data_IF_013000458980
#
_entry.id   IF_013000458980
#
_cell.length_a   1.000
_cell.length_b   1.000
_cell.length_c   1.000
_cell.angle_alpha   90.00
_cell.angle_beta   90.00
_cell.angle_gamma   90.00
#
_symmetry.space_group_name_H-M   'P 1'
#
loop_
_entity.id
_entity.type
_entity.pdbx_description
1 polymer ?
#
# COMPACT_ATOMS: atom_id res chain seq x y z
N UNK A 1 48.19 37.49 86.90
CA UNK A 1 46.78 37.80 86.67
C UNK A 1 47.07 37.76 84.77
N UNK A 2 46.96 37.37 84.20
CA UNK A 2 47.49 37.13 83.02
C UNK A 2 45.79 36.66 81.94
N UNK A 3 45.48 37.97 80.78
CA UNK A 3 44.45 37.48 80.14
C UNK A 3 44.43 36.63 79.37
N UNK A 4 43.57 35.71 78.49
CA UNK A 4 43.91 34.73 77.86
C UNK A 4 43.44 35.45 75.98
N UNK A 5 44.28 34.89 75.02
CA UNK A 5 43.97 35.14 73.58
C UNK A 5 42.69 34.33 73.31
N UNK A 6 41.81 35.37 72.52
CA UNK A 6 41.08 34.95 71.69
C UNK A 6 41.38 33.83 70.65
N UNK A 7 41.10 33.01 69.93
CA UNK A 7 41.07 32.15 69.04
C UNK A 7 39.93 32.53 67.40
N UNK A 8 40.52 33.10 67.02
CA UNK A 8 39.12 33.20 66.05
C UNK A 8 39.54 32.50 64.90
N UNK A 9 38.11 31.62 64.47
CA UNK A 9 38.36 30.57 63.34
C UNK A 9 37.65 31.33 62.23
N UNK A 10 38.46 31.12 61.38
CA UNK A 10 38.26 31.73 60.03
C UNK A 10 37.32 30.55 59.18
N UNK A 11 35.84 30.83 59.00
CA UNK A 11 34.93 29.84 58.17
C UNK A 11 35.44 30.11 56.90
N UNK A 12 36.28 29.05 55.76
CA UNK A 12 36.62 28.93 54.59
C UNK A 12 35.39 28.29 53.93
N UNK A 13 34.80 29.27 53.25
CA UNK A 13 33.29 29.23 52.32
C UNK A 13 34.29 28.57 50.89
N UNK A 14 33.91 26.66 50.70
CA UNK A 14 34.23 26.37 49.97
C UNK A 14 33.16 26.40 48.93
N UNK A 15 32.98 27.57 47.51
CA UNK A 15 32.41 27.29 46.81
C UNK A 15 32.26 25.88 46.06
N UNK A 16 31.31 25.04 46.24
CA UNK A 16 31.12 23.99 44.78
C UNK A 16 30.49 24.34 44.11
N UNK A 17 30.69 24.86 42.83
CA UNK A 17 30.64 25.05 41.34
C UNK A 17 30.17 23.53 40.86
N UNK A 18 28.75 23.25 40.73
CA UNK A 18 27.91 22.16 40.27
C UNK A 18 28.01 22.32 39.14
N UNK A 19 28.76 22.03 38.10
CA UNK A 19 28.87 22.21 36.36
C UNK A 19 28.12 20.87 36.19
N UNK A 20 26.53 21.51 35.76
CA UNK A 20 25.39 20.53 35.24
C UNK A 20 25.99 20.51 33.60
N UNK A 21 26.99 19.65 33.40
CA UNK A 21 26.63 18.96 32.29
C UNK A 21 25.41 18.82 31.38
N UNK A 22 24.62 19.19 31.32
CA UNK A 22 23.68 19.00 29.97
C UNK A 22 23.81 17.97 29.41
N UNK A 23 23.68 16.17 29.11
CA UNK A 23 23.96 15.57 28.07
C UNK A 23 22.51 15.69 27.16
N UNK A 24 22.66 16.11 25.66
CA UNK A 24 21.63 16.53 24.70
C UNK A 24 21.75 14.55 24.60
N UNK A 25 21.44 14.09 24.90
CA UNK A 25 20.42 13.12 24.26
C UNK A 25 20.16 13.18 22.93
N UNK A 26 20.42 13.34 21.43
CA UNK A 26 20.53 13.66 20.44
C UNK A 26 19.51 12.04 20.17
N UNK A 27 18.17 11.74 20.09
CA UNK A 27 17.49 10.68 19.36
C UNK A 27 17.32 11.09 18.00
N UNK A 28 18.53 10.42 17.98
CA UNK A 28 18.84 9.77 16.28
C UNK A 28 17.41 9.18 15.34
N UNK A 29 16.54 9.98 14.86
CA UNK A 29 15.23 9.78 13.86
C UNK A 29 15.73 8.60 13.14
N UNK A 30 14.92 7.25 13.64
CA UNK A 30 15.04 6.54 12.66
C UNK A 30 15.02 6.69 11.32
N UNK A 31 16.17 5.95 10.57
CA UNK A 31 16.25 6.47 9.21
C UNK A 31 14.95 5.99 8.52
N UNK A 32 14.53 7.06 7.46
CA UNK A 32 13.45 6.18 6.63
C UNK A 32 13.40 5.09 5.41
N UNK A 33 12.69 4.27 5.55
CA UNK A 33 12.81 3.27 5.17
C UNK A 33 12.67 3.33 3.24
N UNK A 34 13.45 2.87 2.58
CA UNK A 34 13.52 2.74 1.01
C UNK A 34 12.43 2.32 0.65
N UNK A 35 11.63 2.92 -0.76
CA UNK A 35 10.38 2.23 -1.24
C UNK A 35 10.98 0.66 -1.42
N UNK A 36 12.38 0.56 -1.58
CA UNK A 36 12.18 -1.11 -1.97
C UNK A 36 12.03 -2.21 -0.75
N UNK A 37 12.44 -1.38 0.81
CA UNK A 37 12.23 -2.21 1.82
C UNK A 37 10.32 -2.06 2.28
N UNK A 38 9.57 -0.95 2.06
CA UNK A 38 8.59 -0.50 2.18
C UNK A 38 7.77 -1.55 1.26
N UNK A 39 8.14 -2.08 -0.10
CA UNK A 39 7.07 -2.48 -1.06
C UNK A 39 7.29 -4.11 -0.80
N UNK A 40 8.79 -4.54 -0.29
CA UNK A 40 9.08 -5.83 0.56
C UNK A 40 8.02 -6.27 1.65
N UNK A 41 7.79 -5.23 2.78
CA UNK A 41 6.94 -5.94 3.45
C UNK A 41 5.37 -5.75 3.07
N UNK A 42 4.98 -5.05 2.10
CA UNK A 42 3.64 -4.95 1.51
C UNK A 42 3.55 -6.47 1.05
N UNK A 43 4.51 -6.98 0.50
CA UNK A 43 4.59 -8.32 -0.63
C UNK A 43 4.54 -9.54 0.35
N UNK A 44 5.17 -9.26 1.55
CA UNK A 44 5.37 -10.68 2.67
C UNK A 44 4.02 -10.58 3.47
N UNK A 45 3.50 -9.01 3.56
CA UNK A 45 2.08 -9.40 4.67
C UNK A 45 0.97 -9.69 3.19
N UNK A 46 0.99 -9.56 2.64
CA UNK A 46 -0.32 -10.05 1.28
C UNK A 46 0.39 -11.46 1.00
N UNK A 47 1.09 -12.08 1.14
CA UNK A 47 1.32 -13.29 0.71
C UNK A 47 1.26 -14.12 1.93
N UNK A 48 0.90 -13.71 3.07
CA UNK A 48 0.88 -14.41 4.63
C UNK A 48 -1.06 -14.43 4.65
N UNK A 49 -1.49 -13.87 4.13
CA UNK A 49 -3.06 -13.51 4.55
C UNK A 49 -3.99 -14.86 4.23
N UNK A 50 -4.69 -15.33 4.62
CA UNK A 50 -6.00 -16.25 4.56
C UNK A 50 -7.26 -15.93 4.43
N UNK A 51 -7.80 -15.76 3.38
CA UNK A 51 -9.14 -15.46 3.07
C UNK A 51 -10.23 -16.03 2.34
N UNK A 52 -11.58 -16.10 2.75
CA UNK A 52 -12.42 -16.81 2.13
C UNK A 52 -13.88 -16.37 2.20
N UNK A 53 -14.57 -15.15 1.37
CA UNK A 53 -14.63 -14.13 1.25
C UNK A 53 -16.12 -13.92 0.52
N UNK A 54 -17.10 -13.37 0.51
CA UNK A 54 -17.92 -13.34 -0.75
C UNK A 54 -17.38 -11.43 -1.22
N UNK A 55 -17.64 -11.23 -2.46
CA UNK A 55 -17.45 -9.92 -2.82
C UNK A 55 -18.29 -9.88 -4.47
N UNK A 56 -18.06 -8.24 -4.39
CA UNK A 56 -18.95 -7.94 -5.65
C UNK A 56 -17.78 -6.80 -6.40
N UNK A 57 -17.71 -6.53 -8.34
CA UNK A 57 -17.58 -5.64 -8.45
C UNK A 57 -18.79 -5.05 -8.97
N UNK A 58 -19.04 -3.63 -8.76
CA UNK A 58 -20.71 -2.57 -9.17
C UNK A 58 -19.57 -1.56 -10.13
N UNK A 59 -20.33 -1.04 -10.49
CA UNK A 59 -20.14 -0.22 -12.42
C UNK A 59 -21.24 -0.03 -12.71
N UNK A 60 -22.24 1.32 -12.19
CA UNK A 60 -23.23 2.31 -12.36
C UNK A 60 -24.45 0.82 -12.28
N UNK A 61 -25.54 0.29 -13.26
CA UNK A 61 -26.14 -1.17 -12.37
C UNK A 61 -25.91 -1.88 -13.01
N UNK A 62 -24.89 -2.33 -13.05
CA UNK A 62 -23.99 -3.68 -13.19
C UNK A 62 -23.13 -3.81 -12.09
N UNK A 63 -23.78 -5.40 -11.36
CA UNK A 63 -22.87 -5.96 -10.08
C UNK A 63 -22.75 -7.39 -10.45
N UNK A 64 -21.32 -7.53 -10.47
CA UNK A 64 -20.66 -9.00 -10.75
C UNK A 64 -20.31 -9.35 -9.22
N UNK A 65 -20.80 -10.36 -9.49
CA UNK A 65 -20.59 -10.88 -7.83
C UNK A 65 -19.38 -11.97 -7.97
N UNK A 66 -18.52 -12.08 -6.71
CA UNK A 66 -17.34 -12.80 -7.24
C UNK A 66 -16.86 -13.79 -5.93
N UNK A 67 -16.39 -14.67 -5.81
CA UNK A 67 -15.99 -15.60 -4.56
C UNK A 67 -14.27 -15.34 -4.74
N UNK A 68 -14.00 -13.99 -3.46
CA UNK A 68 -12.45 -14.21 -2.80
C UNK A 68 -11.58 -15.39 -2.45
N UNK A 69 -10.29 -15.81 -2.68
CA UNK A 69 -10.17 -16.91 -1.54
C UNK A 69 -8.61 -16.63 -1.74
N UNK A 70 -8.22 -16.17 -0.89
CA UNK A 70 -6.96 -16.73 -0.37
C UNK A 70 -5.70 -17.12 0.64
N UNK A 71 -4.92 -18.13 -0.30
CA UNK A 71 -4.04 -18.59 0.79
C UNK A 71 -2.56 -18.82 0.34
N UNK A 72 -2.07 -18.52 1.45
CA UNK A 72 -0.87 -17.52 1.32
C UNK A 72 -0.38 -16.78 0.06
N UNK A 73 0.44 -17.36 -0.71
CA UNK A 73 0.35 -16.25 -1.95
C UNK A 73 -0.67 -16.10 -3.19
N UNK A 74 -1.07 -16.89 -2.50
CA UNK A 74 -2.44 -17.40 -4.18
C UNK A 74 -3.37 -16.70 -4.07
N UNK A 75 -4.56 -15.63 -4.61
CA UNK A 75 -5.37 -14.78 -4.50
C UNK A 75 -6.28 -15.54 -5.61
N UNK A 76 -7.64 -16.08 -5.48
CA UNK A 76 -8.27 -15.93 -6.89
C UNK A 76 -9.84 -15.66 -6.52
N UNK A 77 -10.18 -14.82 -7.63
CA UNK A 77 -11.21 -14.02 -8.00
C UNK A 77 -11.92 -15.31 -8.79
N UNK A 78 -12.98 -16.03 -8.40
CA UNK A 78 -14.02 -17.33 -8.86
C UNK A 78 -15.37 -16.25 -9.44
N UNK A 79 -15.71 -16.00 -10.13
CA UNK A 79 -16.71 -15.52 -11.38
C UNK A 79 -17.72 -16.98 -11.70
N UNK A 80 -19.21 -16.50 -11.62
CA UNK A 80 -19.94 -17.28 -12.26
C UNK A 80 -20.56 -16.78 -13.06
N UNK A 81 -21.03 -17.36 -14.58
CA UNK A 81 -21.89 -17.21 -15.56
C UNK A 81 -21.01 -16.37 -16.70
N UNK A 82 -20.20 -16.70 -17.22
CA UNK A 82 -19.51 -17.93 -17.56
C UNK A 82 -18.93 -18.44 -16.34
N UNK A 83 -18.61 -19.80 -15.99
CA UNK A 83 -17.44 -19.90 -14.59
C UNK A 83 -15.90 -19.72 -15.24
N UNK A 84 -16.03 -18.74 -14.14
CA UNK A 84 -13.85 -18.42 -14.94
C UNK A 84 -13.85 -17.85 -13.81
N UNK A 85 -12.39 -17.73 -13.34
CA UNK A 85 -11.38 -17.58 -12.51
C UNK A 85 -10.62 -16.23 -12.72
N UNK A 86 -9.65 -15.22 -12.26
CA UNK A 86 -8.61 -14.55 -12.16
C UNK A 86 -7.68 -14.64 -10.84
N UNK A 87 -6.76 -15.60 -11.21
CA UNK A 87 -6.13 -16.31 -10.22
C UNK A 87 -4.36 -15.42 -10.35
N UNK A 88 -4.33 -14.66 -8.98
CA UNK A 88 -2.59 -14.01 -8.81
C UNK A 88 -2.14 -14.64 -7.92
N UNK A 89 -0.57 -15.41 -8.74
CA UNK A 89 -0.07 -15.90 -7.93
C UNK A 89 1.16 -14.69 -7.14
N UNK A 90 1.51 -14.69 -6.13
CA UNK A 90 2.34 -13.78 -5.60
C UNK A 90 3.85 -14.36 -5.40
N UNK A 91 4.30 -14.21 -6.23
CA UNK A 91 6.33 -14.07 -5.80
C UNK A 91 7.09 -13.51 -5.09
N UNK A 92 8.27 -14.23 -5.21
CA UNK A 92 9.15 -13.53 -4.65
C UNK A 92 9.55 -11.98 -5.14
N UNK A 93 9.92 -12.37 -6.87
CA UNK A 93 10.14 -11.55 -7.63
C UNK A 93 9.47 -10.95 -8.66
N UNK A 94 8.49 -11.63 -8.57
CA UNK A 94 7.23 -11.29 -9.61
C UNK A 94 5.88 -11.48 -9.50
N UNK A 95 4.75 -10.98 -9.67
CA UNK A 95 3.67 -11.49 -9.81
C UNK A 95 3.00 -12.04 -10.96
N UNK A 96 2.05 -13.06 -11.10
CA UNK A 96 1.38 -14.23 -12.54
C UNK A 96 0.63 -14.00 -12.37
N UNK A 97 -0.52 -13.94 -13.07
CA UNK A 97 -1.85 -13.48 -13.58
C UNK A 97 -2.15 -14.84 -14.25
N UNK A 98 -3.44 -15.37 -13.77
CA UNK A 98 -4.03 -16.53 -14.77
C UNK A 98 -5.33 -16.43 -14.81
N UNK A 99 -5.43 -17.07 -16.21
CA UNK A 99 -6.69 -17.32 -16.48
C UNK A 99 -7.21 -18.76 -16.31
N UNK A 100 -8.60 -18.60 -15.22
CA UNK A 100 -9.02 -20.23 -15.12
C UNK A 100 -10.06 -20.26 -15.79
N UNK A 101 -10.26 -21.57 -16.42
CA UNK A 101 -11.56 -21.43 -17.12
C UNK A 101 -11.78 -23.35 -17.20
N UNK A 102 -13.17 -23.59 -17.36
CA UNK A 102 -13.27 -24.97 -18.27
C UNK A 102 -12.21 -25.89 -18.72
N UNK A 103 -11.84 -24.94 -20.06
CA UNK A 103 -10.60 -25.35 -20.83
C UNK A 103 -9.29 -25.45 -20.05
N UNK A 104 -9.14 -25.12 -18.84
CA UNK A 104 -7.37 -25.21 -18.49
C UNK A 104 -6.82 -23.94 -17.33
N UNK A 105 -6.12 -24.00 -17.32
CA UNK A 105 -5.70 -22.60 -16.92
C UNK A 105 -4.39 -21.69 -17.41
N UNK A 106 -4.68 -20.89 -18.30
CA UNK A 106 -3.30 -19.84 -18.86
C UNK A 106 -3.06 -18.58 -18.34
N UNK A 107 -1.97 -18.33 -18.83
CA UNK A 107 -1.33 -17.31 -18.34
C UNK A 107 -1.28 -16.07 -18.67
N UNK A 108 -2.17 -15.02 -18.63
CA UNK A 108 -2.01 -13.73 -19.00
C UNK A 108 -1.15 -12.86 -19.07
N UNK A 109 -1.02 -12.74 -20.73
CA UNK A 109 0.43 -12.19 -21.06
C UNK A 109 0.49 -10.42 -20.90
N UNK A 110 1.14 -9.50 -21.01
CA UNK A 110 1.29 -8.17 -21.45
C UNK A 110 0.40 -7.78 -22.53
N UNK A 111 0.29 -8.52 -23.49
CA UNK A 111 -0.45 -8.10 -24.55
C UNK A 111 -2.18 -7.96 -23.96
N UNK A 112 -2.38 -8.72 -22.76
CA UNK A 112 -3.94 -8.55 -21.89
C UNK A 112 -4.16 -7.60 -20.83
N UNK A 113 -3.09 -6.86 -20.92
CA UNK A 113 -2.86 -6.45 -19.41
C UNK A 113 -4.49 -5.29 -19.46
N UNK A 114 -4.56 -4.98 -20.79
CA UNK A 114 -5.94 -4.05 -21.07
C UNK A 114 -6.88 -4.23 -20.99
N UNK A 115 -7.14 -5.40 -20.65
CA UNK A 115 -8.56 -6.59 -21.05
C UNK A 115 -9.39 -6.41 -19.74
N UNK A 116 -10.62 -5.40 -19.68
CA UNK A 116 -10.80 -5.54 -18.47
C UNK A 116 -11.50 -6.82 -17.81
N UNK A 117 -11.95 -6.66 -16.41
CA UNK A 117 -12.40 -7.15 -15.41
C UNK A 117 -13.97 -7.54 -15.77
N UNK A 118 -14.37 -8.58 -16.66
CA UNK A 118 -16.24 -8.62 -16.86
C UNK A 118 -16.73 -7.07 -17.38
N UNK A 119 -15.66 -6.65 -18.09
CA UNK A 119 -16.35 -5.22 -18.63
C UNK A 119 -16.48 -3.73 -17.67
N UNK A 120 -15.61 -4.56 -16.40
CA UNK A 120 -15.61 -3.14 -15.59
C UNK A 120 -14.50 -2.12 -16.11
N UNK A 121 -14.51 -1.32 -14.99
CA UNK A 121 -13.33 0.02 -15.58
C UNK A 121 -11.86 -0.77 -14.47
N UNK A 122 -12.08 -2.04 -13.97
CA UNK A 122 -10.99 -3.00 -13.73
C UNK A 122 -10.23 -3.54 -14.95
N UNK A 123 -8.66 -3.54 -14.89
CA UNK A 123 -8.26 -3.99 -16.00
C UNK A 123 -7.35 -5.62 -15.25
N UNK A 124 -6.61 -6.44 -16.30
CA UNK A 124 -6.00 -7.24 -15.90
C UNK A 124 -4.66 -6.64 -15.06
N UNK A 125 -3.90 -5.86 -15.55
CA UNK A 125 -2.75 -5.44 -14.78
C UNK A 125 -3.43 -4.54 -13.61
N UNK A 126 -4.56 -4.42 -13.44
CA UNK A 126 -4.79 -3.71 -12.31
C UNK A 126 -4.81 -4.85 -10.95
N UNK A 127 -4.90 -6.07 -11.72
CA UNK A 127 -5.48 -7.11 -10.69
C UNK A 127 -3.81 -7.70 -10.66
N UNK A 128 -3.24 -7.75 -11.37
CA UNK A 128 -1.98 -8.41 -11.65
C UNK A 128 -0.67 -7.95 -10.52
N UNK A 129 -0.75 -6.46 -9.90
CA UNK A 129 -0.50 -5.90 -8.97
C UNK A 129 0.95 -5.46 -9.20
N UNK A 130 1.46 -5.48 -10.65
CA UNK A 130 3.08 -5.66 -10.75
C UNK A 130 3.54 -4.55 -10.40
N UNK A 131 3.15 -3.55 -10.22
CA UNK A 131 3.98 -2.22 -9.70
C UNK A 131 4.92 -2.51 -8.27
N UNK A 132 4.17 -3.13 -7.59
CA UNK A 132 4.57 -3.78 -6.17
C UNK A 132 6.02 -4.72 -6.20
N UNK A 133 6.27 -4.91 -8.04
CA UNK A 133 7.74 -5.49 -8.04
C UNK A 133 8.18 -4.39 -8.77
N UNK A 134 8.63 -3.26 -9.12
CA UNK A 134 8.95 -2.63 -9.68
C UNK A 134 10.47 -1.93 -9.31
N UNK A 135 11.71 -2.02 -9.68
CA UNK A 135 12.89 -1.53 -9.21
C UNK A 135 12.76 -0.21 -8.90
N UNK A 136 12.33 0.43 -10.24
CA UNK A 136 12.48 2.35 -9.90
C UNK A 136 11.58 2.79 -9.09
N UNK A 137 11.80 2.61 -7.74
CA UNK A 137 10.94 3.27 -6.94
C UNK A 137 11.52 4.39 -6.04
N UNK A 138 11.18 5.36 -5.49
CA UNK A 138 11.51 6.40 -4.09
C UNK A 138 10.35 6.93 -3.37
N UNK A 139 10.36 7.01 -2.16
CA UNK A 139 9.48 7.52 -1.32
C UNK A 139 9.77 9.10 -1.62
N UNK A 140 8.60 9.60 -1.95
CA UNK A 140 8.27 10.73 -2.81
C UNK A 140 7.66 11.67 -1.53
N UNK A 141 7.57 11.14 -0.34
CA UNK A 141 6.79 11.84 0.97
C UNK A 141 5.56 11.04 1.32
N UNK A 142 5.23 11.64 2.56
CA UNK A 142 4.16 10.99 3.65
C UNK A 142 3.06 11.98 3.17
N UNK A 143 1.67 11.30 3.54
CA UNK A 143 0.79 12.03 3.14
C UNK A 143 -0.15 11.04 4.41
N UNK A 144 -1.37 11.54 4.58
CA UNK A 144 -2.74 10.93 5.58
C UNK A 144 -3.54 10.70 4.45
N UNK A 145 -3.86 9.76 4.16
CA UNK A 145 -5.19 9.05 3.44
C UNK A 145 -6.18 8.51 4.60
N UNK A 146 -7.19 9.76 4.21
CA UNK A 146 -8.44 9.25 5.44
C UNK A 146 -7.78 9.75 6.82
N UNK A 147 -7.60 8.53 8.06
CA UNK A 147 -7.05 8.78 9.26
C UNK A 147 -5.54 8.30 9.58
N UNK A 148 -5.28 7.60 8.25
CA UNK A 148 -3.68 6.97 7.90
C UNK A 148 -3.07 7.33 7.62
N UNK A 149 -1.55 7.79 8.39
CA UNK A 149 -0.35 7.89 8.21
C UNK A 149 -0.04 7.03 6.89
N UNK A 150 0.68 7.84 5.53
CA UNK A 150 1.07 6.56 4.57
C UNK A 150 2.06 6.79 4.56
N UNK A 151 3.48 6.24 3.41
CA UNK A 151 4.51 6.35 2.75
C UNK A 151 3.97 6.99 1.58
N UNK A 152 4.50 7.72 1.09
CA UNK A 152 3.91 8.32 -0.94
C UNK A 152 5.10 7.72 -1.35
N UNK A 153 4.84 6.63 -2.98
CA UNK A 153 6.16 5.91 -3.36
C UNK A 153 6.03 6.34 -4.54
N UNK A 154 6.83 6.51 -5.01
CA UNK A 154 7.14 6.98 -6.55
C UNK A 154 7.47 5.39 -7.36
N UNK A 155 6.76 5.14 -8.17
CA UNK A 155 7.09 4.05 -8.56
C UNK A 155 7.55 3.64 -10.32
N UNK A 156 8.14 3.86 -11.10
CA UNK A 156 8.18 3.73 -12.46
C UNK A 156 8.49 2.34 -13.65
N UNK A 157 7.60 2.20 -14.12
CA UNK A 157 7.27 1.31 -15.12
C UNK A 157 8.91 0.86 -15.63
N UNK A 158 9.28 -0.81 -15.68
CA UNK A 158 10.49 -1.18 -16.68
C UNK A 158 10.71 -1.20 -17.90
N UNK A 159 9.32 -1.07 -18.07
CA UNK A 159 8.88 -1.12 -19.30
C UNK A 159 7.89 -0.68 -20.40
N UNK A 160 7.44 0.09 -21.61
CA UNK A 160 6.26 -0.20 -22.16
C UNK A 160 4.86 -1.38 -22.40
N UNK A 161 5.75 -2.41 -20.94
CA UNK A 161 4.23 -3.22 -21.51
C UNK A 161 3.34 -3.15 -20.49
N UNK A 162 3.72 -1.84 -19.54
CA UNK A 162 2.90 -1.82 -18.62
C UNK A 162 1.66 -1.22 -19.21
N UNK A 163 0.50 -0.68 -18.93
CA UNK A 163 -0.44 0.51 -19.12
C UNK A 163 0.53 1.71 -18.68
N UNK A 164 0.62 1.38 -17.48
CA UNK A 164 1.16 2.63 -16.78
C UNK A 164 2.63 3.48 -16.83
N UNK A 165 2.99 3.92 -16.67
CA UNK A 165 4.68 4.88 -17.34
C UNK A 165 4.96 4.96 -15.42
N UNK A 166 4.27 5.39 -15.03
CA UNK A 166 4.63 5.75 -13.61
C UNK A 166 3.14 5.15 -12.88
N UNK A 167 3.43 5.23 -11.40
CA UNK A 167 2.89 4.58 -10.10
C UNK A 167 2.81 5.39 -9.16
N UNK A 168 1.80 6.32 -8.50
CA UNK A 168 2.25 7.26 -7.10
C UNK A 168 1.14 5.82 -6.11
N UNK A 169 1.84 5.18 -5.10
CA UNK A 169 1.32 4.12 -4.00
C UNK A 169 0.97 4.78 -2.43
N UNK A 170 0.14 5.22 -2.01
CA UNK A 170 0.20 5.15 -0.50
C UNK A 170 0.25 3.94 0.31
N UNK A 171 0.96 3.61 0.90
CA UNK A 171 1.07 2.53 2.14
C UNK A 171 1.00 2.79 3.21
N UNK A 172 0.25 2.49 4.11
CA UNK A 172 -0.30 2.77 5.51
C UNK A 172 1.11 1.95 6.24
N UNK A 173 1.61 3.01 7.03
CA UNK A 173 2.83 2.82 7.78
C UNK A 173 2.57 1.80 8.63
N UNK A 174 1.51 1.41 9.43
CA UNK A 174 1.28 0.70 10.48
C UNK A 174 1.23 -0.68 9.93
N UNK A 175 0.18 -0.83 9.39
CA UNK A 175 -0.79 -2.29 8.64
C UNK A 175 0.16 -2.17 7.40
N UNK A 176 0.74 -1.27 6.29
CA UNK A 176 1.30 -1.73 5.58
C UNK A 176 0.52 -2.30 4.03
N UNK A 177 -0.96 -1.40 4.40
CA UNK A 177 -1.90 -1.45 3.67
C UNK A 177 -1.64 -0.71 2.35
N UNK A 178 -1.85 -1.13 1.59
CA UNK A 178 -2.96 -0.40 0.20
C UNK A 178 -3.75 0.54 -0.21
N UNK A 179 -3.37 1.73 0.74
CA UNK A 179 -4.72 2.68 0.83
C UNK A 179 -4.80 3.25 -0.81
N UNK A 180 -3.86 4.19 -1.20
CA UNK A 180 -4.14 4.72 -2.53
C UNK A 180 -3.02 4.49 -3.72
N UNK A 181 -3.91 4.20 -4.91
CA UNK A 181 -3.31 4.10 -6.13
C UNK A 181 -3.24 4.81 -7.10
N UNK A 182 -2.57 5.94 -7.77
CA UNK A 182 -2.80 6.22 -8.79
C UNK A 182 -1.86 6.10 -10.18
N UNK A 183 -2.37 5.59 -11.19
CA UNK A 183 -1.50 5.38 -12.21
C UNK A 183 -1.47 6.51 -13.40
N UNK A 184 -0.66 6.74 -13.73
CA UNK A 184 -0.61 7.78 -14.77
C UNK A 184 0.04 7.01 -16.38
N UNK A 185 -0.61 7.45 -17.67
CA UNK A 185 -0.16 6.92 -18.79
C UNK A 185 1.36 7.36 -19.31
N UNK A 186 1.47 6.86 -20.45
CA UNK A 186 3.04 7.39 -20.82
C UNK A 186 2.95 8.85 -21.58
N UNK A 187 1.81 9.54 -21.66
CA UNK A 187 1.83 10.64 -21.91
C UNK A 187 1.95 11.82 -20.24
N UNK A 188 2.19 10.90 -19.50
CA UNK A 188 2.68 11.70 -18.12
C UNK A 188 0.61 12.31 -17.70
N UNK A 189 -0.05 11.55 -17.74
CA UNK A 189 -1.73 11.80 -17.52
C UNK A 189 -1.97 10.71 -16.64
N UNK A 190 -2.63 11.35 -15.62
CA UNK A 190 -3.92 10.45 -14.73
C UNK A 190 -4.74 9.96 -15.23
N UNK A 191 -4.78 8.53 -15.41
CA UNK A 191 -5.50 7.46 -15.86
C UNK A 191 -6.59 6.69 -15.22
N UNK A 192 -6.00 6.39 -14.27
CA UNK A 192 -6.12 5.60 -12.94
C UNK A 192 -6.33 6.09 -11.72
N UNK A 193 -7.49 5.83 -10.86
CA UNK A 193 -7.19 5.90 -9.42
C UNK A 193 -8.12 5.05 -9.06
N UNK A 194 -6.72 3.96 -7.55
CA UNK A 194 -7.48 3.05 -6.91
C UNK A 194 -7.66 3.91 -5.49
N UNK A 195 -8.65 3.73 -4.58
CA UNK A 195 -9.00 4.30 -3.00
C UNK A 195 -9.87 3.56 -1.79
N UNK A 196 -8.90 2.88 -1.21
CA UNK A 196 -9.79 2.46 0.24
C UNK A 196 -10.03 3.12 0.55
N UNK A 197 -11.93 2.98 0.55
CA UNK A 197 -12.82 3.50 1.07
C UNK A 197 -13.14 3.47 2.53
N UNK A 198 -13.26 2.34 2.47
CA UNK A 198 -13.96 1.09 4.32
C UNK A 198 -12.98 0.54 4.20
N UNK A 199 -12.78 0.14 5.62
CA UNK A 199 -12.20 -1.23 5.73
C UNK A 199 -13.29 -2.28 7.00
N UNK A 200 -13.19 -3.00 7.46
CA UNK A 200 -14.16 -4.02 7.98
C UNK A 200 -13.27 -4.36 9.40
N UNK A 201 -13.42 -5.16 10.21
CA UNK A 201 -13.21 -5.95 11.05
C UNK A 201 -13.83 -7.53 11.17
N UNK A 202 -13.03 -8.66 10.51
CA UNK A 202 -13.65 -9.46 10.37
C UNK A 202 -12.76 -10.87 11.56
N UNK A 203 -13.55 -11.24 12.42
CA UNK A 203 -12.41 -12.52 13.93
C UNK A 203 -11.39 -11.59 14.37
N UNK A 204 -11.40 -9.95 14.56
CA UNK A 204 -10.59 -9.54 14.93
C UNK A 204 -9.28 -9.25 13.92
N UNK A 205 -9.13 -9.46 12.89
CA UNK A 205 -8.39 -8.82 11.66
C UNK A 205 -9.05 -7.62 10.89
N UNK A 206 -8.15 -6.60 10.06
CA UNK A 206 -8.83 -5.83 9.70
C UNK A 206 -8.86 -6.10 8.13
N UNK A 207 -10.02 -5.97 7.45
CA UNK A 207 -9.92 -6.42 5.94
C UNK A 207 -10.43 -5.21 4.75
N UNK A 208 -10.30 -4.96 3.77
CA UNK A 208 -10.99 -3.99 2.94
C UNK A 208 -12.65 -4.63 2.79
N UNK A 209 -13.21 -3.96 3.00
CA UNK A 209 -14.67 -3.42 2.81
C UNK A 209 -15.27 -3.11 1.34
N UNK A 210 -14.86 -1.72 1.61
CA UNK A 210 -14.78 -1.07 0.08
C UNK A 210 -14.19 -0.03 -0.45
N UNK A 211 -13.46 -0.60 -1.96
CA UNK A 211 -12.37 0.01 -2.33
C UNK A 211 -13.02 1.05 -3.76
N UNK A 212 -13.10 2.07 -4.32
CA UNK A 212 -13.52 2.98 -5.41
C UNK A 212 -11.92 2.73 -6.63
N UNK A 213 -12.64 2.44 -7.30
CA UNK A 213 -11.76 2.25 -8.95
C UNK A 213 -12.06 3.37 -9.78
N UNK A 214 -11.80 4.26 -10.34
CA UNK A 214 -11.74 5.30 -11.24
C UNK A 214 -10.79 5.49 -12.64
N UNK A 215 -11.16 5.28 -13.36
CA UNK A 215 -10.74 5.58 -14.61
C UNK A 215 -11.17 6.98 -15.33
N UNK A 216 -9.94 7.89 -15.38
CA UNK A 216 -10.09 9.04 -15.39
C UNK A 216 -9.66 9.33 -16.92
N UNK A 217 -10.71 10.30 -17.62
CA UNK A 217 -10.23 10.85 -19.24
C UNK A 217 -8.43 11.50 -19.07
N UNK A 218 -7.62 11.05 -19.63
CA UNK A 218 -6.56 11.79 -19.30
C UNK A 218 -6.38 13.37 -20.02
N UNK A 219 -5.84 13.92 -18.73
CA UNK A 219 -5.34 15.43 -19.27
C UNK A 219 -6.87 16.49 -18.52
N UNK A 220 -8.47 15.84 -18.40
CA UNK A 220 -9.29 16.64 -18.15
C UNK A 220 -9.15 16.41 -15.99
N UNK A 221 -8.61 14.84 -15.81
CA UNK A 221 -9.06 14.93 -14.84
C UNK A 221 -10.81 14.75 -14.20
N UNK A 222 -11.43 14.55 -15.17
CA UNK A 222 -12.76 13.94 -15.10
C UNK A 222 -12.62 12.48 -15.09
N UNK A 223 -13.65 11.98 -14.08
CA UNK A 223 -13.89 10.50 -13.97
C UNK A 223 -14.92 10.18 -15.29
N UNK A 224 -14.26 9.09 -16.07
CA UNK A 224 -14.79 8.66 -17.34
C UNK A 224 -15.86 7.41 -16.82
N UNK A 225 -15.42 6.26 -15.84
CA UNK A 225 -15.81 5.38 -15.32
C UNK A 225 -15.31 5.32 -13.58
N UNK A 226 -16.39 4.47 -13.26
CA UNK A 226 -15.84 4.11 -11.75
C UNK A 226 -16.83 2.79 -11.23
N UNK A 227 -15.71 2.11 -10.61
CA UNK A 227 -15.82 1.05 -10.38
C UNK A 227 -15.76 0.64 -8.82
N UNK A 228 -16.46 0.30 -7.36
CA UNK A 228 -16.82 -0.76 -6.48
C UNK A 228 -16.54 -2.00 -6.08
N UNK A 229 -15.22 -1.74 -5.92
CA UNK A 229 -14.86 -3.42 -5.85
C UNK A 229 -15.59 -3.52 -3.89
N UNK A 230 -16.50 -4.21 -3.96
CA UNK A 230 -16.71 -4.60 -2.11
C UNK A 230 -16.83 -6.06 -1.52
N UNK A 231 -16.91 -5.81 -0.63
CA UNK A 231 -16.22 -7.31 0.04
C UNK A 231 -17.24 -7.25 0.82
N UNK A 232 -18.03 -8.31 0.66
CA UNK A 232 -18.90 -9.07 2.12
C UNK A 232 -18.38 -10.11 3.04
N UNK A 233 -19.37 -9.80 4.59
CA UNK A 233 -19.17 -10.57 5.24
C UNK A 233 -19.88 -11.91 5.17
#
# INVERSE_FOLDING_TARGET
MSPNPRRSFAIRHASFVIVLSLAYLSIAAAPTPSAKEILASVRVMQAQQQIDLQGQLRENEKVIPFHLTQTGPVIRYAFSNPDEALQLRLGENDSRLEEVTSSGVEKVTPAQFDHKVRGTSVTYEDLALKFIYWQNGRVAGENSIRTRNCWKLELKAPSRQSQYSNVYLWVDKEGGALMRMEGYDWNGKLSKRFEVISAQKIEGRWFLKQMRIEEILPGTGKVQARTYLEIKK
#
